data_IF_463057004850
#
_entry.id   IF_463057004850
#
_cell.length_a   1.000
_cell.length_b   1.000
_cell.length_c   1.000
_cell.angle_alpha   90.00
_cell.angle_beta   90.00
_cell.angle_gamma   90.00
#
_symmetry.space_group_name_H-M   'P 1'
#
loop_
_entity.id
_entity.type
_entity.pdbx_description
1 polymer ?
#
# COMPACT_ATOMS: atom_id res chain seq x y z
N UNK A 1 1.31 78.86 -20.65
CA UNK A 1 1.14 76.92 -20.92
C UNK A 1 1.56 76.68 -19.41
N UNK A 2 0.64 75.87 -19.24
CA UNK A 2 0.48 75.36 -17.98
C UNK A 2 2.22 74.71 -16.64
N UNK A 3 1.90 75.52 -16.06
CA UNK A 3 2.29 74.91 -14.33
C UNK A 3 1.60 74.92 -13.30
N UNK A 4 0.44 74.16 -13.31
CA UNK A 4 -0.37 73.76 -12.12
C UNK A 4 0.18 73.10 -11.19
N UNK A 5 0.92 72.99 -10.22
CA UNK A 5 -0.11 72.08 -8.96
C UNK A 5 0.29 70.88 -8.56
N UNK A 6 0.71 70.22 -7.96
CA UNK A 6 0.48 70.18 -6.52
C UNK A 6 1.13 69.22 -5.42
N UNK A 7 1.37 69.70 -4.18
CA UNK A 7 1.57 69.02 -3.20
C UNK A 7 0.63 67.53 -2.68
N UNK A 8 1.52 67.29 -2.05
CA UNK A 8 0.88 65.74 -1.16
C UNK A 8 -0.47 64.97 -1.89
N UNK A 9 -0.05 63.78 -1.48
CA UNK A 9 -0.71 62.45 -1.36
C UNK A 9 0.16 61.36 -0.72
N UNK A 10 0.05 61.56 0.91
CA UNK A 10 0.27 60.57 1.83
C UNK A 10 -0.91 59.52 1.59
N UNK A 11 -0.46 58.05 1.51
CA UNK A 11 -1.38 57.10 1.81
C UNK A 11 -0.89 55.22 1.92
N UNK A 12 -0.38 54.96 2.58
CA UNK A 12 -0.76 53.08 3.10
C UNK A 12 -1.31 52.63 1.78
N UNK A 13 -0.24 52.10 1.33
CA UNK A 13 -0.66 50.57 0.63
C UNK A 13 0.73 49.31 0.62
N UNK A 14 0.85 48.67 1.51
CA UNK A 14 0.11 47.47 2.13
C UNK A 14 1.38 46.57 2.13
N UNK A 15 1.36 46.01 3.61
CA UNK A 15 2.08 44.71 3.72
C UNK A 15 1.36 43.65 2.98
N UNK A 16 1.21 43.26 2.00
CA UNK A 16 0.61 41.88 1.29
C UNK A 16 1.73 41.70 -0.16
N UNK A 17 2.51 40.92 -0.15
CA UNK A 17 2.16 38.60 -0.29
C UNK A 17 3.64 38.16 0.08
N UNK A 18 3.32 37.91 1.51
CA UNK A 18 3.69 36.36 1.78
C UNK A 18 2.80 35.37 1.53
N UNK A 19 2.74 34.90 0.22
CA UNK A 19 2.92 33.80 -0.74
C UNK A 19 3.39 33.18 -1.43
N UNK A 20 4.86 32.37 -0.26
CA UNK A 20 5.52 31.70 -0.52
C UNK A 20 4.03 30.48 -0.90
N UNK A 21 3.38 30.18 -2.07
CA UNK A 21 2.86 29.07 -2.53
C UNK A 21 3.51 28.05 -1.96
N UNK A 22 3.31 27.71 -0.76
CA UNK A 22 3.30 26.01 0.07
C UNK A 22 2.40 25.41 -1.17
N UNK A 23 2.93 24.93 -2.51
CA UNK A 23 1.93 23.54 -2.87
C UNK A 23 1.92 22.89 -2.15
N UNK A 24 0.81 22.96 -1.43
CA UNK A 24 0.20 21.24 -1.33
C UNK A 24 1.11 20.29 -2.20
N UNK A 25 2.33 19.46 -2.07
CA UNK A 25 2.34 18.26 -2.39
C UNK A 25 1.19 17.57 -2.83
N UNK A 26 0.35 17.54 -3.58
CA UNK A 26 -1.14 16.99 -3.70
C UNK A 26 -0.62 15.51 -3.62
N UNK A 27 -0.65 14.79 -2.51
CA UNK A 27 -0.53 13.51 -2.51
C UNK A 27 -1.39 12.91 -3.35
N UNK A 28 -0.56 11.93 -4.55
CA UNK A 28 -1.30 11.59 -6.08
C UNK A 28 -1.92 10.68 -5.35
N UNK A 29 -3.12 10.57 -5.21
CA UNK A 29 -4.24 9.20 -5.11
C UNK A 29 -4.04 7.99 -6.11
N UNK A 30 -3.23 6.82 -5.53
CA UNK A 30 -3.11 5.74 -6.10
C UNK A 30 -4.05 5.23 -6.73
N UNK A 31 -3.99 4.95 -7.95
CA UNK A 31 -4.59 4.29 -9.27
C UNK A 31 -4.93 2.86 -8.64
N UNK A 32 -6.40 2.35 -8.50
CA UNK A 32 -6.86 1.36 -8.36
C UNK A 32 -6.55 0.31 -10.09
N UNK A 33 -6.13 -0.13 -10.35
CA UNK A 33 -5.24 -1.32 -11.34
C UNK A 33 -6.43 -2.03 -11.99
N UNK A 34 -7.14 -2.71 -11.26
CA UNK A 34 -8.47 -3.49 -11.38
C UNK A 34 -9.87 -3.52 -10.64
N UNK A 35 -11.01 -3.25 -11.71
CA UNK A 35 -12.15 -3.02 -10.38
C UNK A 35 -12.36 -4.56 -10.25
N UNK A 36 -11.88 -5.35 -10.16
CA UNK A 36 -12.09 -6.45 -9.57
C UNK A 36 -11.02 -6.69 -8.61
N UNK A 37 -10.71 -7.70 -6.74
CA UNK A 37 -10.15 -7.87 -6.51
C UNK A 37 -9.35 -9.13 -7.19
N UNK A 38 -8.35 -9.37 -6.86
CA UNK A 38 -7.10 -10.63 -7.03
C UNK A 38 -7.82 -11.44 -5.73
N UNK A 39 -8.10 -12.84 -6.53
CA UNK A 39 -7.66 -14.05 -4.84
C UNK A 39 -6.12 -14.39 -4.68
N UNK A 40 -6.13 -14.31 -3.67
CA UNK A 40 -4.57 -15.11 -3.32
C UNK A 40 -4.50 -16.19 -3.68
N UNK A 41 -5.81 -17.15 -4.11
CA UNK A 41 -5.34 -18.49 -5.34
C UNK A 41 -4.65 -18.04 -6.68
N UNK A 42 -4.84 -16.70 -6.66
CA UNK A 42 -4.44 -16.00 -8.40
C UNK A 42 -2.26 -16.35 -8.48
N UNK A 43 -2.47 -16.02 -7.01
CA UNK A 43 -0.94 -16.46 -6.99
C UNK A 43 -0.13 -17.57 -6.50
N UNK A 44 -1.16 -18.55 -6.25
CA UNK A 44 -1.15 -20.01 -6.20
C UNK A 44 -0.69 -20.00 -4.57
N UNK A 45 -1.10 -19.13 -3.93
CA UNK A 45 -1.00 -18.88 -2.17
C UNK A 45 -1.56 -19.32 -1.17
N UNK A 46 -2.91 -19.79 -1.79
CA UNK A 46 -4.33 -19.90 -0.75
C UNK A 46 -4.02 -21.23 0.51
N UNK A 47 -3.27 -21.84 -0.24
CA UNK A 47 -3.02 -23.18 0.85
C UNK A 47 -1.88 -22.65 2.02
N UNK A 48 -0.98 -21.86 1.47
CA UNK A 48 -0.01 -21.12 2.48
C UNK A 48 -0.33 -19.91 3.17
N UNK A 49 -1.44 -19.28 2.69
CA UNK A 49 -1.70 -17.99 3.32
C UNK A 49 -2.79 -17.88 2.98
N UNK A 50 -3.76 -18.73 4.30
CA UNK A 50 -5.39 -18.49 3.97
C UNK A 50 -6.24 -17.28 4.23
N UNK A 51 -5.24 -16.04 5.20
CA UNK A 51 -5.82 -15.21 5.28
C UNK A 51 -5.49 -13.40 5.23
N UNK A 52 -5.47 -12.50 5.25
CA UNK A 52 -5.11 -11.04 5.26
C UNK A 52 -4.24 -10.78 6.40
N UNK A 53 -5.19 -11.14 7.31
CA UNK A 53 -4.22 -11.43 8.86
C UNK A 53 -2.75 -12.24 8.73
N UNK A 54 -2.40 -12.93 8.45
CA UNK A 54 -1.55 -13.82 7.86
C UNK A 54 -0.47 -12.59 7.67
N UNK A 55 -0.32 -11.31 7.16
CA UNK A 55 0.04 -10.62 6.43
C UNK A 55 0.40 -9.37 7.79
N UNK A 56 -0.31 -9.80 8.88
CA UNK A 56 -0.11 -8.39 9.71
C UNK A 56 0.71 -8.90 10.95
N UNK A 57 2.28 -8.24 11.11
CA UNK A 57 2.87 -8.89 12.08
C UNK A 57 4.05 -8.26 11.97
N UNK A 58 5.79 -8.57 12.63
CA UNK A 58 7.19 -8.07 12.33
C UNK A 58 7.53 -8.61 11.06
N UNK A 59 8.14 -8.11 10.38
CA UNK A 59 9.15 -8.52 9.26
C UNK A 59 9.94 -9.86 9.04
N UNK A 60 10.49 -10.32 10.00
CA UNK A 60 10.97 -11.16 10.68
C UNK A 60 10.49 -12.66 10.82
N UNK A 61 9.03 -12.15 11.13
CA UNK A 61 8.40 -13.16 11.75
C UNK A 61 7.44 -14.17 10.51
N UNK A 62 6.40 -15.16 10.90
CA UNK A 62 5.38 -15.67 9.69
C UNK A 62 4.97 -14.77 8.77
N UNK A 63 4.59 -13.59 9.12
CA UNK A 63 4.03 -12.45 8.66
C UNK A 63 4.63 -11.75 7.92
N UNK A 64 5.98 -11.48 7.61
CA UNK A 64 7.34 -11.09 7.15
C UNK A 64 6.95 -12.24 5.80
N UNK A 65 7.40 -13.00 6.35
CA UNK A 65 7.38 -14.33 5.06
C UNK A 65 6.66 -14.60 4.44
N UNK A 66 5.06 -14.71 4.73
CA UNK A 66 3.78 -14.25 4.36
C UNK A 66 4.31 -12.93 2.85
N UNK A 67 4.25 -12.00 3.49
CA UNK A 67 4.10 -10.78 2.70
C UNK A 67 5.44 -10.92 1.89
N UNK A 68 6.55 -11.35 2.21
CA UNK A 68 7.49 -11.56 1.00
C UNK A 68 7.48 -12.76 -0.48
N UNK A 69 7.07 -13.89 0.15
CA UNK A 69 5.94 -14.70 -0.79
C UNK A 69 5.15 -13.94 -1.95
N UNK A 70 3.88 -13.55 -1.05
CA UNK A 70 3.21 -12.47 -1.94
C UNK A 70 3.47 -11.65 -3.14
N UNK A 71 4.95 -11.04 -2.41
CA UNK A 71 5.46 -9.64 -3.17
C UNK A 71 6.17 -10.81 -4.16
N UNK A 72 6.95 -11.62 -3.89
CA UNK A 72 7.59 -12.74 -4.78
C UNK A 72 6.87 -13.04 -6.14
N UNK A 73 5.63 -13.50 -5.51
CA UNK A 73 4.67 -14.08 -6.66
C UNK A 73 3.99 -12.70 -7.74
N UNK A 74 3.60 -11.52 -6.84
CA UNK A 74 3.51 -10.87 -7.46
C UNK A 74 4.77 -10.41 -8.45
N UNK A 75 5.60 -9.93 -8.26
CA UNK A 75 6.99 -9.76 -9.03
C UNK A 75 7.21 -10.65 -10.53
N UNK A 76 6.54 -11.85 -10.65
CA UNK A 76 7.03 -12.88 -11.39
C UNK A 76 5.93 -12.67 -12.18
N UNK A 77 5.09 -11.71 -11.70
CA UNK A 77 4.20 -11.10 -13.36
C UNK A 77 4.69 -9.97 -13.73
N UNK A 78 5.05 -9.05 -12.53
CA UNK A 78 5.63 -7.95 -13.18
C UNK A 78 6.29 -7.93 -14.22
N UNK A 79 7.86 -8.48 -14.08
CA UNK A 79 8.69 -9.02 -14.50
C UNK A 79 8.36 -10.18 -15.67
N UNK A 80 7.37 -10.68 -16.00
CA UNK A 80 6.79 -11.22 -16.93
C UNK A 80 7.36 -12.84 -16.48
N UNK A 81 7.89 -13.63 -15.78
CA UNK A 81 7.83 -14.79 -15.54
C UNK A 81 7.52 -16.02 -15.49
N UNK A 82 6.91 -16.27 -16.37
CA UNK A 82 5.99 -17.39 -16.34
C UNK A 82 6.55 -18.62 -15.24
N UNK A 83 7.51 -19.14 -15.11
CA UNK A 83 8.46 -20.69 -14.31
C UNK A 83 8.33 -20.32 -12.72
N UNK A 84 7.97 -18.85 -12.60
CA UNK A 84 7.19 -19.03 -10.80
C UNK A 84 6.14 -17.65 -10.78
N UNK A 85 5.16 -18.08 -12.02
CA UNK A 85 3.95 -17.62 -11.47
C UNK A 85 3.12 -18.52 -11.72
N UNK A 86 1.81 -18.60 -10.82
CA UNK A 86 0.76 -19.39 -10.54
C UNK A 86 0.01 -18.62 -12.06
N UNK A 87 -0.02 -18.12 -12.40
CA UNK A 87 -1.26 -17.21 -13.67
C UNK A 87 -0.48 -17.42 -14.85
N UNK A 88 -0.93 -17.53 -16.02
CA UNK A 88 0.19 -17.68 -17.09
C UNK A 88 -0.18 -15.90 -18.00
N UNK A 89 1.17 -15.78 -18.64
CA UNK A 89 1.37 -14.10 -19.11
C UNK A 89 0.27 -13.95 -19.51
N UNK A 90 -1.05 -14.55 -20.44
CA UNK A 90 -1.81 -14.31 -21.61
C UNK A 90 -3.07 -14.22 -20.18
N UNK A 91 -2.93 -14.42 -19.22
CA UNK A 91 -4.41 -13.67 -18.21
C UNK A 91 -4.44 -12.52 -18.52
N UNK A 92 -5.93 -12.06 -18.68
CA UNK A 92 -6.83 -10.35 -19.19
C UNK A 92 -6.07 -9.52 -17.77
N UNK A 93 -5.75 -10.33 -16.76
CA UNK A 93 -5.63 -9.64 -15.19
C UNK A 93 -4.22 -9.37 -15.41
N UNK A 94 -3.31 -10.23 -15.62
CA UNK A 94 -2.01 -10.35 -15.44
C UNK A 94 -1.60 -9.35 -16.59
N UNK A 95 -2.11 -9.20 -17.94
CA UNK A 95 -2.13 -8.37 -18.94
C UNK A 95 -2.18 -6.48 -18.60
N UNK A 96 -3.45 -6.82 -17.85
CA UNK A 96 -3.69 -5.42 -16.95
C UNK A 96 -2.81 -4.64 -16.31
N UNK A 97 -2.31 -5.38 -15.22
CA UNK A 97 -1.45 -4.98 -14.40
C UNK A 97 0.08 -4.77 -15.10
N UNK A 98 0.52 -5.32 -16.37
CA UNK A 98 1.60 -5.40 -17.04
C UNK A 98 1.50 -4.34 -17.98
N UNK A 99 0.28 -3.71 -18.59
CA UNK A 99 -0.15 -2.77 -19.74
C UNK A 99 0.25 -1.49 -18.68
N UNK A 100 -0.04 -1.47 -17.16
CA UNK A 100 -0.24 -0.15 -16.66
C UNK A 100 1.22 0.31 -16.41
N UNK A 101 2.04 -0.71 -15.79
CA UNK A 101 3.43 -0.41 -15.55
C UNK A 101 4.25 0.14 -17.01
N UNK A 102 3.78 -0.65 -18.16
CA UNK A 102 4.61 -0.14 -19.61
C UNK A 102 4.21 1.09 -19.96
N UNK A 103 2.69 1.75 -19.29
CA UNK A 103 2.39 2.98 -19.65
C UNK A 103 2.76 3.89 -18.84
N UNK A 104 3.94 3.74 -17.94
CA UNK A 104 4.26 4.31 -16.54
C UNK A 104 4.95 5.16 -16.88
N UNK A 105 4.62 6.39 -17.86
CA UNK A 105 4.92 7.90 -18.00
C UNK A 105 4.58 9.25 -16.91
N UNK A 106 4.22 8.75 -15.80
CA UNK A 106 3.10 9.44 -15.03
C UNK A 106 3.46 9.57 -13.42
N UNK A 107 4.45 8.84 -12.87
CA UNK A 107 5.18 8.47 -11.76
C UNK A 107 3.71 8.02 -10.87
N UNK A 108 2.71 7.76 -11.55
CA UNK A 108 1.46 6.75 -10.39
C UNK A 108 1.68 5.57 -9.79
N UNK A 109 1.73 5.61 -8.84
CA UNK A 109 1.57 4.35 -8.10
C UNK A 109 -0.01 3.59 -8.37
N UNK A 110 0.34 2.19 -8.63
CA UNK A 110 -1.04 1.48 -8.70
C UNK A 110 -0.94 0.52 -7.96
N UNK A 111 -2.47 0.40 -7.16
CA UNK A 111 -2.80 -0.37 -5.95
C UNK A 111 -3.64 -1.38 -6.77
N UNK A 112 -4.08 -2.69 -6.17
CA UNK A 112 -4.36 -3.75 -6.61
C UNK A 112 -4.55 -4.54 -5.13
N UNK A 113 -6.15 -4.78 -4.99
CA UNK A 113 -6.77 -5.60 -4.29
C UNK A 113 -6.83 -6.62 -4.11
N UNK A 114 -6.02 -7.51 -3.05
CA UNK A 114 -5.99 -8.96 -2.64
C UNK A 114 -6.70 -9.07 -1.89
N UNK A 115 -8.25 -10.40 -2.44
CA UNK A 115 -9.09 -11.10 -1.41
C UNK A 115 -8.23 -12.43 -1.18
N UNK A 116 -8.78 -12.59 0.11
CA UNK A 116 -8.53 -14.28 0.69
C UNK A 116 -10.20 -14.84 0.86
N UNK A 117 -10.19 -16.10 0.94
CA UNK A 117 -10.53 -17.15 1.18
C UNK A 117 -11.78 -16.98 2.29
N UNK A 118 -11.35 -16.00 3.69
CA UNK A 118 -11.83 -15.88 4.82
C UNK A 118 -12.47 -14.32 4.71
N UNK A 119 -13.24 -13.90 3.38
CA UNK A 119 -13.06 -12.69 2.97
C UNK A 119 -12.46 -11.58 3.20
N UNK A 120 -11.62 -11.57 3.91
CA UNK A 120 -10.13 -10.64 4.55
C UNK A 120 -9.77 -10.19 2.77
N UNK A 121 -8.99 -8.85 3.31
CA UNK A 121 -8.48 -8.23 1.70
C UNK A 121 -7.38 -7.35 2.10
N UNK A 122 -6.36 -7.42 1.63
CA UNK A 122 -5.29 -6.40 1.66
C UNK A 122 -5.20 -5.82 0.74
N UNK A 123 -4.10 -4.22 0.39
CA UNK A 123 -3.85 -3.53 -0.09
C UNK A 123 -2.77 -4.12 -0.84
N UNK A 124 -2.22 -3.89 -2.24
CA UNK A 124 -0.81 -4.43 -2.84
C UNK A 124 -0.79 -2.92 -3.70
N UNK A 125 0.43 -2.41 -2.89
CA UNK A 125 0.98 -1.15 -4.20
C UNK A 125 1.79 -1.85 -4.78
N UNK A 126 1.64 -1.35 -5.88
CA UNK A 126 2.60 -1.32 -7.12
C UNK A 126 3.51 -0.40 -7.01
N UNK A 127 4.84 -0.14 -6.49
CA UNK A 127 5.46 1.29 -6.91
C UNK A 127 6.49 1.47 -7.48
N UNK A 128 7.11 2.56 -7.96
CA UNK A 128 8.13 2.98 -9.07
C UNK A 128 9.48 2.71 -8.14
N UNK A 129 10.61 1.95 -8.13
CA UNK A 129 11.12 1.69 -7.47
C UNK A 129 12.62 2.86 -7.23
N UNK A 130 12.43 4.16 -6.94
CA UNK A 130 12.88 5.67 -7.12
C UNK A 130 14.39 5.44 -7.15
N UNK A 131 15.42 4.36 -6.76
CA UNK A 131 16.25 4.13 -6.80
C UNK A 131 17.18 3.53 -7.93
N UNK A 132 16.17 3.18 -9.04
CA UNK A 132 16.61 2.55 -10.41
C UNK A 132 16.41 3.59 -11.52
N UNK A 133 17.27 3.53 -11.98
CA UNK A 133 17.43 4.69 -13.57
C UNK A 133 15.85 4.24 -14.26
N UNK A 134 14.74 5.08 -15.02
CA UNK A 134 14.27 4.93 -15.52
C UNK A 134 14.76 4.54 -16.81
N UNK A 135 15.91 4.74 -17.62
CA UNK A 135 16.17 4.39 -18.43
C UNK A 135 17.15 2.98 -18.81
N UNK A 136 17.78 2.39 -17.44
CA UNK A 136 18.09 1.29 -17.70
C UNK A 136 16.88 0.14 -17.47
N UNK A 137 16.62 -0.38 -18.82
CA UNK A 137 15.47 -0.73 -19.37
C UNK A 137 16.25 -2.17 -19.21
N UNK A 138 17.44 -2.85 -18.61
CA UNK A 138 17.16 -4.17 -18.11
C UNK A 138 16.91 -4.46 -16.51
N UNK A 139 16.30 -3.33 -15.63
CA UNK A 139 16.23 -3.29 -14.35
C UNK A 139 14.53 -3.33 -14.65
N UNK A 140 13.47 -4.34 -13.34
CA UNK A 140 12.08 -4.08 -12.89
C UNK A 140 12.28 -2.70 -11.93
N UNK A 141 11.55 -1.65 -12.66
CA UNK A 141 11.55 -0.56 -12.31
C UNK A 141 10.11 0.02 -11.18
N UNK A 142 9.48 -1.58 -10.93
CA UNK A 142 8.08 -1.52 -10.39
C UNK A 142 8.33 -2.33 -9.37
N UNK A 143 7.99 -2.10 -7.98
CA UNK A 143 8.06 -3.20 -7.05
C UNK A 143 6.89 -3.36 -6.09
N UNK A 144 6.13 -4.80 -6.05
CA UNK A 144 5.10 -5.01 -5.45
C UNK A 144 5.41 -4.92 -3.40
N UNK A 145 4.17 -3.68 -2.84
CA UNK A 145 4.59 -3.64 -1.35
C UNK A 145 3.08 -3.75 -1.05
N UNK A 146 3.31 -4.59 -0.47
CA UNK A 146 2.11 -5.43 0.75
C UNK A 146 2.11 -4.06 1.73
N UNK A 147 0.56 -3.54 1.99
CA UNK A 147 0.27 -2.16 2.37
C UNK A 147 -0.66 -3.02 4.22
N UNK A 148 0.18 -3.60 5.23
CA UNK A 148 -0.24 -4.47 6.26
C UNK A 148 -1.89 -3.43 7.01
N UNK A 149 -1.73 -2.25 7.03
CA UNK A 149 -2.33 -1.35 7.60
C UNK A 149 -3.77 -1.36 6.97
N UNK A 150 -3.83 -1.81 6.05
CA UNK A 150 -5.11 -1.90 5.26
C UNK A 150 -5.68 -2.99 4.91
N UNK A 151 -5.10 -3.72 5.71
CA UNK A 151 -5.73 -5.36 6.49
C UNK A 151 -7.53 -5.14 6.36
N UNK A 152 -8.14 -5.59 6.14
CA UNK A 152 -9.85 -5.15 6.81
C UNK A 152 -9.95 -6.94 6.30
N UNK A 153 -10.61 -7.41 7.62
CA UNK A 153 -11.40 -8.99 8.12
C UNK A 153 -12.62 -8.51 8.35
N UNK A 154 -13.61 -8.86 7.82
CA UNK A 154 -15.04 -8.87 8.46
C UNK A 154 -15.19 -9.81 9.85
N UNK A 155 -15.72 -9.02 10.88
CA UNK A 155 -16.16 -9.18 11.77
C UNK A 155 -14.84 -9.44 13.06
N UNK A 156 -13.59 -8.63 12.51
CA UNK A 156 -12.63 -8.08 13.36
C UNK A 156 -12.17 -6.79 13.65
N UNK A 157 -12.54 -6.11 14.55
CA UNK A 157 -11.79 -4.98 14.94
C UNK A 157 -10.76 -4.34 14.01
N UNK A 158 -10.82 -3.36 13.74
CA UNK A 158 -9.97 -2.29 12.86
C UNK A 158 -8.11 -2.41 13.03
N UNK A 159 -7.35 -3.37 12.78
CA UNK A 159 -5.91 -3.88 13.60
C UNK A 159 -5.55 -2.67 13.84
N UNK A 160 -5.19 -1.99 15.08
CA UNK A 160 -4.24 -0.99 15.35
C UNK A 160 -3.07 -1.57 14.83
N UNK A 161 -2.23 -0.47 13.51
CA UNK A 161 -0.82 -0.67 12.92
C UNK A 161 0.03 0.48 13.56
N UNK A 162 -0.55 1.09 14.76
CA UNK A 162 0.51 2.27 15.22
C UNK A 162 0.98 1.96 16.61
N UNK A 163 2.23 1.78 17.00
CA UNK A 163 2.75 1.37 18.28
C UNK A 163 2.47 1.82 19.17
N UNK A 164 1.95 3.04 19.06
CA UNK A 164 1.64 4.01 20.09
C UNK A 164 -0.08 3.95 20.30
N UNK A 165 -0.90 2.28 19.63
CA UNK A 165 -2.55 2.81 19.79
C UNK A 165 -2.58 1.37 21.12
N UNK A 166 -1.22 0.84 21.16
CA UNK A 166 -1.07 -0.48 22.40
C UNK A 166 -1.51 0.02 23.73
N UNK A 167 -0.96 0.86 23.93
CA UNK A 167 -1.35 1.52 25.12
C UNK A 167 -2.84 2.29 25.31
N UNK A 168 -3.38 0.92 26.05
CA UNK A 168 -4.60 1.45 26.95
C UNK A 168 -5.96 0.57 26.48
N UNK A 169 -5.75 -0.17 25.43
CA UNK A 169 -6.83 -1.23 25.24
C UNK A 169 -6.70 -2.68 26.00
N UNK A 170 -7.49 -2.31 27.48
CA UNK A 170 -8.08 -3.67 27.61
C UNK A 170 -8.89 -4.21 26.68
N UNK A 171 -8.11 -5.21 26.53
CA UNK A 171 -8.78 -6.35 25.73
C UNK A 171 -10.05 -6.92 26.72
N UNK A 172 -10.91 -6.92 26.40
CA UNK A 172 -11.77 -7.49 26.65
C UNK A 172 -11.91 -8.87 26.20
N UNK A 173 -11.18 -9.79 26.68
CA UNK A 173 -11.07 -10.84 25.87
C UNK A 173 -11.83 -11.61 25.79
N UNK A 174 -12.93 -12.52 25.43
CA UNK A 174 -13.94 -13.50 25.85
C UNK A 174 -13.64 -14.68 26.59
N UNK A 175 -13.82 -15.14 27.97
CA UNK A 175 -12.91 -16.25 28.90
C UNK A 175 -12.62 -17.22 28.50
N UNK A 176 -13.41 -17.82 27.11
CA UNK A 176 -12.66 -18.87 26.43
C UNK A 176 -11.47 -18.55 25.71
N UNK A 177 -11.03 -17.26 24.93
CA UNK A 177 -9.79 -17.02 24.61
C UNK A 177 -8.65 -16.66 25.38
N UNK A 178 -9.25 -16.17 26.70
CA UNK A 178 -7.97 -15.76 28.07
C UNK A 178 -7.59 -17.41 28.29
N UNK A 179 -8.47 -18.27 28.35
CA UNK A 179 -8.17 -19.54 29.05
C UNK A 179 -7.64 -20.24 27.92
N UNK A 180 -7.33 -19.58 26.86
CA UNK A 180 -6.90 -20.49 26.05
C UNK A 180 -4.90 -19.46 25.43
N UNK A 181 -5.15 -18.12 25.79
CA UNK A 181 -3.75 -17.78 25.97
C UNK A 181 -2.89 -18.47 26.93
N UNK A 182 -3.68 -18.47 28.58
CA UNK A 182 -3.00 -18.75 29.37
C UNK A 182 -2.65 -20.53 29.34
N UNK A 183 -3.13 -21.25 29.11
CA UNK A 183 -2.41 -22.55 28.02
C UNK A 183 -1.29 -22.87 27.51
N UNK A 184 -1.41 -21.22 26.52
CA UNK A 184 -0.76 -21.71 25.68
C UNK A 184 0.85 -20.63 26.46
N UNK A 185 0.98 -19.93 27.57
CA UNK A 185 2.13 -19.33 27.83
C UNK A 185 2.75 -20.64 28.71
N UNK A 186 1.52 -20.74 29.63
CA UNK A 186 1.89 -22.68 30.17
C UNK A 186 2.82 -23.53 29.71
N UNK A 187 2.76 -23.52 28.39
CA UNK A 187 3.85 -24.69 27.52
C UNK A 187 4.77 -23.97 27.35
N UNK A 188 5.53 -22.83 27.45
CA UNK A 188 6.18 -22.35 27.42
C UNK A 188 7.41 -21.57 28.00
N UNK A 189 6.65 -22.11 29.86
CA UNK A 189 7.86 -21.75 30.74
C UNK A 189 7.83 -23.20 30.96
#
# INVERSE_FOLDING_TARGET
MSRWIQTLSVLFVGSWFVLLAVQPSAAQQPVELLSEPLSIADFGLEGQIPSAIDLVGPEQGSAGQSRAELVRRFQCWVDGLESCSALGLNDPRVRAIRRFLVRGRDDRDGVVIVGFPDQSRVEVRVARNSALDPNDWDQSVYLPVVLPDTVQAPGLPDIPSRPDHFDGLAYNVPPAIQAALERLKQRFD
#
